data_IF_416660406129
#
_entry.id   IF_416660406129
#
_cell.length_a   1.000
_cell.length_b   1.000
_cell.length_c   1.000
_cell.angle_alpha   90.00
_cell.angle_beta   90.00
_cell.angle_gamma   90.00
#
_symmetry.space_group_name_H-M   'P 1'
#
loop_
_entity.id
_entity.type
_entity.pdbx_description
1 polymer ?
#
# COMPACT_ATOMS: atom_id res chain seq x y z
N UNK A 1 27.46 1.52 -15.89
CA UNK A 1 28.60 2.07 -17.10
C UNK A 1 29.86 0.95 -16.33
N UNK A 2 30.34 0.89 -17.21
CA UNK A 2 31.91 0.28 -17.59
C UNK A 2 32.76 1.21 -18.12
N UNK A 3 34.34 1.13 -17.69
CA UNK A 3 35.67 2.16 -17.95
C UNK A 3 35.15 3.39 -17.19
N UNK A 4 34.44 3.58 -15.91
CA UNK A 4 34.58 4.35 -14.98
C UNK A 4 34.74 3.70 -13.69
N UNK A 5 36.08 4.61 -12.21
CA UNK A 5 36.09 3.89 -11.49
C UNK A 5 35.17 4.17 -10.49
N UNK A 6 35.27 4.28 -8.86
CA UNK A 6 34.23 4.65 -8.07
C UNK A 6 34.07 6.04 -7.36
N UNK A 7 35.29 7.03 -8.34
CA UNK A 7 34.69 8.66 -7.94
C UNK A 7 33.99 9.06 -8.90
N UNK A 8 33.71 8.11 -10.41
CA UNK A 8 33.25 8.64 -11.30
C UNK A 8 33.49 8.98 -12.42
N UNK A 9 35.70 8.77 -12.34
CA UNK A 9 36.59 9.38 -13.50
C UNK A 9 36.55 8.44 -14.28
N UNK A 10 36.94 8.45 -15.76
CA UNK A 10 36.78 7.59 -16.70
C UNK A 10 38.19 6.89 -16.84
N UNK A 11 38.35 5.15 -16.54
CA UNK A 11 39.05 4.78 -17.23
C UNK A 11 39.59 4.49 -18.14
N UNK A 12 38.22 4.08 -19.21
CA UNK A 12 38.15 3.69 -20.80
C UNK A 12 37.80 2.18 -19.92
N UNK A 13 37.58 1.25 -21.23
CA UNK A 13 37.30 -0.16 -21.37
C UNK A 13 37.74 -0.38 -22.77
N UNK A 14 37.86 -1.40 -22.66
CA UNK A 14 38.22 -2.22 -24.46
C UNK A 14 36.52 -3.11 -24.84
N UNK A 15 36.03 -2.00 -26.26
CA UNK A 15 34.86 -2.93 -26.37
C UNK A 15 34.77 -4.36 -26.47
N UNK A 16 36.02 -4.77 -27.50
CA UNK A 16 35.87 -6.15 -27.99
C UNK A 16 36.09 -7.21 -26.18
N UNK A 17 36.72 -6.82 -25.43
CA UNK A 17 36.78 -7.90 -24.39
C UNK A 17 35.33 -7.74 -23.64
N UNK A 18 34.45 -6.32 -23.55
CA UNK A 18 33.48 -6.09 -23.07
C UNK A 18 32.26 -6.81 -23.35
N UNK A 19 32.33 -6.78 -24.85
CA UNK A 19 31.50 -7.33 -25.60
C UNK A 19 31.17 -8.96 -25.07
N UNK A 20 32.33 -9.73 -25.35
CA UNK A 20 32.97 -11.06 -25.12
C UNK A 20 32.48 -11.28 -23.74
N UNK A 21 32.81 -10.60 -22.53
CA UNK A 21 32.35 -10.81 -21.33
C UNK A 21 30.77 -11.12 -21.13
N UNK A 22 30.26 -9.38 -21.84
CA UNK A 22 28.48 -9.88 -21.73
C UNK A 22 28.36 -10.69 -21.89
N UNK A 23 29.05 -11.46 -23.77
CA UNK A 23 28.10 -12.39 -24.17
C UNK A 23 27.98 -13.78 -23.69
N UNK A 24 29.24 -13.81 -22.79
CA UNK A 24 29.33 -14.95 -21.90
C UNK A 24 28.46 -14.91 -20.47
N UNK A 25 28.46 -13.92 -19.99
CA UNK A 25 27.30 -12.95 -19.03
C UNK A 25 26.36 -13.61 -19.31
N UNK A 26 25.69 -13.34 -20.28
CA UNK A 26 24.43 -13.47 -20.88
C UNK A 26 23.79 -15.43 -21.11
N UNK A 27 24.91 -15.85 -21.63
CA UNK A 27 24.45 -17.18 -21.82
C UNK A 27 24.72 -17.80 -20.13
N UNK A 28 24.67 -17.66 -19.51
CA UNK A 28 25.28 -17.84 -17.76
C UNK A 28 23.80 -18.06 -17.27
N UNK A 29 23.02 -16.86 -17.47
CA UNK A 29 21.76 -16.77 -16.84
C UNK A 29 20.56 -16.99 -17.75
N UNK A 30 19.82 -18.12 -17.12
CA UNK A 30 18.46 -18.80 -17.13
C UNK A 30 17.22 -18.30 -16.07
N UNK A 31 16.36 -17.59 -17.31
CA UNK A 31 16.51 -17.51 -18.74
C UNK A 31 17.56 -16.43 -19.45
N UNK A 32 17.78 -16.43 -20.63
CA UNK A 32 18.81 -15.23 -21.01
C UNK A 32 18.11 -13.99 -20.83
N UNK A 33 19.09 -13.20 -20.32
CA UNK A 33 18.92 -11.90 -20.15
C UNK A 33 19.28 -11.40 -21.84
N UNK A 34 17.88 -9.86 -21.64
CA UNK A 34 18.45 -8.85 -23.19
C UNK A 34 19.08 -7.86 -22.69
N UNK A 35 20.40 -7.43 -22.99
CA UNK A 35 21.59 -6.24 -22.65
C UNK A 35 21.38 -5.57 -23.92
N UNK A 36 21.24 -4.11 -23.79
CA UNK A 36 21.38 -3.30 -24.63
C UNK A 36 22.74 -2.36 -24.33
N UNK A 37 23.90 -2.15 -25.02
CA UNK A 37 24.90 -1.63 -24.69
C UNK A 37 25.00 -0.16 -25.67
N UNK A 38 25.84 0.92 -25.38
CA UNK A 38 26.13 2.02 -26.09
C UNK A 38 27.49 2.05 -25.91
N UNK A 39 27.98 2.90 -26.95
CA UNK A 39 29.50 3.09 -27.14
C UNK A 39 29.69 5.12 -26.99
N UNK A 40 30.37 5.25 -25.68
CA UNK A 40 30.36 6.98 -25.62
C UNK A 40 31.85 7.04 -25.18
N UNK A 41 31.93 8.05 -25.15
CA UNK A 41 33.35 8.85 -24.79
C UNK A 41 33.32 9.91 -23.71
N UNK A 42 34.16 9.76 -22.71
CA UNK A 42 34.35 10.85 -21.80
C UNK A 42 35.93 10.67 -21.32
N UNK A 43 36.11 11.82 -21.25
CA UNK A 43 37.67 12.51 -21.73
C UNK A 43 38.93 11.64 -22.38
N UNK A 44 38.14 11.81 -23.26
CA UNK A 44 38.89 10.83 -24.65
C UNK A 44 39.10 9.76 -24.35
N UNK A 45 38.44 8.78 -23.33
CA UNK A 45 38.87 7.90 -23.10
C UNK A 45 37.40 6.72 -23.17
N UNK A 46 37.19 5.71 -24.27
CA UNK A 46 35.62 4.92 -24.57
C UNK A 46 35.70 4.25 -22.96
N UNK A 47 34.10 4.70 -22.86
CA UNK A 47 32.94 4.08 -22.07
C UNK A 47 31.90 3.49 -22.26
N UNK A 48 31.80 2.05 -21.80
CA UNK A 48 30.25 1.44 -22.22
C UNK A 48 29.07 1.60 -21.20
N UNK A 49 27.65 2.46 -21.97
CA UNK A 49 26.60 2.15 -21.20
C UNK A 49 25.88 1.16 -21.20
N UNK A 50 25.77 0.23 -20.19
CA UNK A 50 24.75 -1.31 -20.26
C UNK A 50 23.43 -0.56 -20.19
N UNK A 51 22.39 -1.04 -20.47
CA UNK A 51 21.09 -0.84 -20.40
C UNK A 51 20.22 -2.05 -20.15
N UNK A 52 20.68 -2.32 -19.04
CA UNK A 52 19.85 -4.17 -18.31
C UNK A 52 18.15 -3.53 -18.32
N UNK A 53 17.12 -3.74 -19.10
CA UNK A 53 16.13 -3.74 -18.65
C UNK A 53 14.97 -4.53 -17.75
N UNK A 54 14.33 -4.42 -17.07
CA UNK A 54 13.49 -4.94 -16.19
C UNK A 54 12.88 -6.28 -16.65
N UNK A 55 13.29 -7.19 -16.02
CA UNK A 55 12.80 -8.65 -16.69
C UNK A 55 11.93 -8.80 -15.73
N UNK A 56 10.46 -9.44 -16.91
CA UNK A 56 9.16 -9.84 -15.41
C UNK A 56 9.75 -11.40 -15.20
N UNK A 57 10.69 -11.79 -15.82
CA UNK A 57 10.89 -13.33 -14.96
C UNK A 57 12.28 -13.68 -14.24
N UNK A 58 11.93 -14.67 -13.44
CA UNK A 58 13.46 -14.96 -12.43
C UNK A 58 14.32 -15.36 -13.27
N UNK A 59 15.20 -14.50 -13.06
CA UNK A 59 17.12 -15.25 -13.32
C UNK A 59 17.57 -15.95 -12.54
N UNK A 60 18.06 -16.83 -13.06
CA UNK A 60 19.31 -17.83 -12.41
C UNK A 60 20.59 -17.53 -13.03
N UNK A 61 21.44 -18.02 -12.37
CA UNK A 61 23.10 -18.75 -12.81
C UNK A 61 22.86 -19.86 -13.38
N UNK A 62 23.55 -20.57 -14.16
CA UNK A 62 23.48 -21.62 -14.77
C UNK A 62 24.22 -22.65 -13.50
N UNK A 63 24.73 -22.22 -12.70
CA UNK A 63 25.00 -23.06 -11.31
C UNK A 63 23.44 -22.88 -10.43
N UNK A 64 22.59 -22.48 -11.12
CA UNK A 64 21.03 -22.07 -10.24
C UNK A 64 20.91 -21.56 -9.17
N UNK A 65 21.64 -20.51 -9.07
CA UNK A 65 21.90 -19.37 -8.00
C UNK A 65 21.17 -18.12 -8.35
N UNK A 66 20.30 -17.60 -7.74
CA UNK A 66 19.61 -16.30 -7.84
C UNK A 66 19.84 -15.19 -7.40
N UNK A 67 20.46 -14.33 -7.63
CA UNK A 67 21.17 -12.87 -7.19
C UNK A 67 20.81 -11.89 -7.24
N UNK A 68 20.70 -11.32 -5.99
CA UNK A 68 19.94 -9.50 -6.21
C UNK A 68 21.06 -8.89 -5.42
N UNK A 69 21.58 -7.41 -6.19
CA UNK A 69 22.48 -6.54 -5.97
C UNK A 69 22.09 -5.64 -4.83
N UNK A 70 22.78 -5.74 -3.35
CA UNK A 70 22.96 -4.83 -2.41
C UNK A 70 23.89 -3.87 -2.30
N UNK A 71 23.80 -2.56 -3.06
CA UNK A 71 24.96 -1.38 -3.08
C UNK A 71 25.81 -1.99 -3.89
N UNK A 72 27.43 -2.40 -3.50
CA UNK A 72 28.28 -2.52 -4.40
C UNK A 72 28.43 -3.97 -4.50
N UNK A 73 27.29 -4.90 -3.78
CA UNK A 73 27.88 -6.65 -3.77
C UNK A 73 26.64 -7.23 -4.15
N UNK A 74 26.83 -8.10 -5.01
CA UNK A 74 26.21 -9.41 -4.98
C UNK A 74 25.44 -10.42 -4.28
N UNK A 75 24.83 -10.72 -3.34
CA UNK A 75 24.14 -11.69 -2.62
C UNK A 75 23.00 -12.77 -3.01
N UNK A 76 23.49 -14.17 -2.63
CA UNK A 76 22.82 -15.15 -3.31
C UNK A 76 21.43 -14.78 -2.17
N UNK A 77 20.01 -15.54 -2.81
CA UNK A 77 18.98 -16.02 -2.41
C UNK A 77 19.09 -16.88 -1.86
N UNK A 78 18.24 -17.20 -0.68
CA UNK A 78 17.77 -19.14 -0.79
C UNK A 78 16.21 -18.87 -0.15
N UNK A 79 15.96 -20.34 -0.72
CA UNK A 79 14.33 -20.67 -0.39
C UNK A 79 13.22 -19.56 -0.33
N UNK A 80 12.86 -19.17 0.67
CA UNK A 80 11.79 -18.30 0.61
C UNK A 80 12.21 -16.62 0.12
N UNK A 81 12.87 -16.46 0.02
CA UNK A 81 13.78 -15.03 -0.44
C UNK A 81 13.14 -15.35 -1.94
N UNK A 82 13.79 -16.52 -2.80
CA UNK A 82 13.66 -16.63 -3.91
C UNK A 82 11.76 -16.88 -4.68
N UNK A 83 11.19 -17.29 -3.54
CA UNK A 83 9.88 -17.51 -3.43
C UNK A 83 9.62 -16.29 -4.03
N UNK A 84 9.50 -15.19 -2.89
CA UNK A 84 9.33 -13.91 -2.88
C UNK A 84 10.02 -13.24 -3.88
N UNK A 85 10.71 -13.72 -4.49
CA UNK A 85 11.51 -12.74 -5.95
C UNK A 85 10.58 -13.25 -6.93
N UNK A 86 10.65 -14.58 -6.89
CA UNK A 86 9.51 -15.12 -7.89
C UNK A 86 8.21 -14.68 -8.15
N UNK A 87 7.35 -14.36 -7.00
CA UNK A 87 6.39 -14.21 -6.82
C UNK A 87 6.09 -12.64 -7.25
N UNK A 88 7.77 -11.79 -6.98
CA UNK A 88 7.55 -10.49 -7.02
C UNK A 88 7.95 -9.80 -8.43
N UNK A 89 8.20 -10.84 -9.12
CA UNK A 89 8.81 -11.18 -10.72
C UNK A 89 7.51 -11.33 -11.33
N UNK A 90 7.30 -12.54 -10.90
CA UNK A 90 5.99 -13.33 -11.94
C UNK A 90 4.59 -11.83 -11.93
N UNK A 91 4.75 -10.81 -10.71
CA UNK A 91 4.12 -9.43 -11.14
C UNK A 91 4.63 -8.96 -12.38
N UNK A 92 4.53 -9.84 -13.73
CA UNK A 92 4.29 -8.58 -14.63
C UNK A 92 3.72 -7.96 -14.50
N UNK A 93 3.58 -6.81 -15.47
CA UNK A 93 2.27 -5.02 -15.58
C UNK A 93 1.06 -6.16 -15.97
N UNK A 94 0.51 -7.19 -15.07
CA UNK A 94 -0.72 -8.00 -15.13
C UNK A 94 -1.62 -6.85 -15.43
N UNK A 95 -1.95 -5.72 -14.51
CA UNK A 95 -2.68 -5.17 -15.07
C UNK A 95 -2.70 -4.47 -16.62
N UNK A 96 -1.27 -4.32 -17.39
CA UNK A 96 -1.41 -3.81 -18.56
C UNK A 96 -1.26 -5.02 -19.89
N UNK A 97 -2.20 -6.62 -19.34
CA UNK A 97 -2.30 -6.77 -19.73
C UNK A 97 -3.20 -6.85 -20.56
N UNK A 98 -3.78 -7.44 -21.83
CA UNK A 98 -4.78 -7.39 -22.76
C UNK A 98 -6.15 -8.54 -22.72
N UNK A 99 -6.80 -8.20 -22.28
CA UNK A 99 -8.45 -8.90 -21.62
C UNK A 99 -8.93 -9.54 -22.57
N UNK A 100 -8.67 -11.07 -22.94
CA UNK A 100 -9.08 -11.37 -23.94
C UNK A 100 -10.60 -11.43 -24.15
N UNK A 101 -10.99 -11.28 -25.65
CA UNK A 101 -12.48 -11.08 -25.83
C UNK A 101 -13.37 -9.69 -25.12
N UNK A 102 -11.95 -9.42 -24.35
CA UNK A 102 -13.29 -8.15 -24.71
C UNK A 102 -12.66 -6.34 -25.54
N UNK A 103 -13.44 -5.61 -25.93
CA UNK A 103 -13.61 -4.87 -26.94
C UNK A 103 -13.80 -3.79 -26.76
N UNK A 104 -13.18 -2.44 -26.59
CA UNK A 104 -13.57 -1.01 -26.95
C UNK A 104 -14.96 -0.73 -26.12
N UNK A 105 -15.79 -1.96 -26.77
CA UNK A 105 -17.54 -1.41 -26.43
C UNK A 105 -17.99 -1.80 -24.93
N UNK A 106 -16.69 -2.78 -24.42
CA UNK A 106 -16.87 -3.02 -22.83
C UNK A 106 -16.67 -1.98 -21.82
N UNK A 107 -15.94 -0.86 -22.15
CA UNK A 107 -15.67 0.48 -21.58
C UNK A 107 -16.80 0.93 -21.51
N UNK A 108 -17.65 1.95 -20.45
CA UNK A 108 -18.66 2.51 -20.27
C UNK A 108 -18.13 3.61 -20.51
N UNK A 109 -18.67 4.66 -21.48
CA UNK A 109 -18.45 5.58 -21.77
C UNK A 109 -18.82 6.77 -21.04
N UNK A 110 -19.79 6.69 -19.61
CA UNK A 110 -20.59 7.43 -18.73
C UNK A 110 -19.32 6.98 -17.55
N UNK A 111 -18.49 6.50 -17.20
CA UNK A 111 -17.62 6.20 -16.52
C UNK A 111 -16.10 6.99 -16.92
N UNK A 112 -15.70 6.50 -18.10
CA UNK A 112 -14.98 7.43 -19.20
C UNK A 112 -15.21 8.78 -18.65
N UNK A 113 -16.43 9.72 -18.88
CA UNK A 113 -16.47 10.95 -18.96
C UNK A 113 -16.95 11.44 -17.39
N UNK A 114 -17.27 10.77 -16.51
CA UNK A 114 -16.88 11.00 -15.05
C UNK A 114 -15.34 11.46 -14.79
N UNK A 115 -14.48 10.18 -15.01
CA UNK A 115 -12.91 10.16 -14.51
C UNK A 115 -12.86 11.30 -15.28
N UNK A 116 -12.51 11.60 -16.44
CA UNK A 116 -12.63 12.72 -17.29
C UNK A 116 -12.25 14.19 -16.36
N UNK A 117 -13.50 14.14 -15.61
CA UNK A 117 -14.30 15.43 -15.35
C UNK A 117 -14.10 15.88 -14.04
N UNK A 118 -13.41 14.20 -12.97
CA UNK A 118 -12.41 14.07 -12.05
C UNK A 118 -11.14 14.62 -11.79
N UNK A 119 -10.52 14.07 -12.92
CA UNK A 119 -9.25 14.54 -13.31
C UNK A 119 -8.93 16.03 -13.64
N UNK A 120 -9.65 16.46 -14.76
CA UNK A 120 -9.29 17.68 -15.27
C UNK A 120 -9.54 18.66 -13.79
N UNK A 121 -10.57 18.23 -12.81
CA UNK A 121 -10.71 19.04 -11.75
C UNK A 121 -9.70 19.21 -10.90
N UNK A 122 -9.11 17.76 -10.71
CA UNK A 122 -7.45 17.24 -9.45
C UNK A 122 -6.57 18.50 -9.67
N UNK A 123 -6.54 18.14 -11.41
CA UNK A 123 -5.11 18.78 -12.28
C UNK A 123 -4.94 20.21 -12.30
N UNK A 124 -6.55 21.24 -12.19
CA UNK A 124 -6.96 22.92 -12.36
C UNK A 124 -6.55 22.60 -13.95
N UNK A 125 -6.35 21.88 -14.63
CA UNK A 125 -5.74 22.14 -16.35
C UNK A 125 -6.82 21.26 -16.76
N UNK A 126 -7.30 21.42 -18.11
CA UNK A 126 -7.93 20.15 -19.20
C UNK A 126 -6.91 19.44 -19.82
N UNK A 127 -7.59 18.38 -20.02
CA UNK A 127 -7.16 17.49 -20.46
C UNK A 127 -6.52 17.62 -22.05
N UNK A 128 -5.26 17.41 -22.30
CA UNK A 128 -4.82 17.48 -23.69
C UNK A 128 -5.30 16.41 -24.45
N UNK A 129 -5.58 16.21 -25.89
CA UNK A 129 -5.74 15.12 -26.54
C UNK A 129 -7.19 14.61 -26.65
N UNK A 130 -6.93 13.51 -27.30
CA UNK A 130 -9.11 12.93 -27.52
C UNK A 130 -8.87 11.96 -26.77
N UNK A 131 -10.12 11.66 -26.04
CA UNK A 131 -10.61 10.18 -25.10
C UNK A 131 -9.43 9.05 -25.42
N UNK A 132 -9.59 9.00 -26.37
CA UNK A 132 -9.08 7.29 -26.98
C UNK A 132 -7.14 7.59 -26.72
N UNK A 133 -6.63 8.69 -26.89
CA UNK A 133 -5.39 9.17 -26.50
C UNK A 133 -4.81 9.13 -25.30
N UNK A 134 -5.56 9.41 -24.43
CA UNK A 134 -6.08 9.34 -22.65
C UNK A 134 -6.03 7.76 -22.21
N UNK A 135 -6.80 7.21 -23.00
CA UNK A 135 -7.31 6.00 -22.53
C UNK A 135 -5.57 4.93 -22.76
N UNK A 136 -4.90 5.25 -23.59
CA UNK A 136 -3.79 4.90 -24.07
C UNK A 136 -2.87 5.11 -22.94
N UNK A 137 -2.74 6.58 -22.97
CA UNK A 137 -1.65 6.95 -21.73
C UNK A 137 -1.65 6.85 -20.14
N UNK A 138 -2.75 5.98 -20.29
CA UNK A 138 -3.08 5.48 -18.46
C UNK A 138 -3.28 4.11 -18.78
N UNK A 139 -2.72 3.56 -20.21
CA UNK A 139 -2.59 2.31 -19.94
C UNK A 139 -4.18 1.58 -20.08
N UNK A 140 -5.40 1.93 -20.09
CA UNK A 140 -6.88 1.36 -19.88
C UNK A 140 -7.03 0.54 -20.91
N UNK A 141 -6.29 1.45 -22.89
CA UNK A 141 -6.07 0.74 -23.84
C UNK A 141 -4.58 0.32 -24.42
N UNK A 142 -4.14 -0.79 -25.15
CA UNK A 142 -3.13 -0.71 -26.15
C UNK A 142 -2.87 0.34 -26.87
N UNK A 143 -2.23 0.60 -27.52
CA UNK A 143 -1.90 1.57 -28.89
C UNK A 143 -2.81 0.88 -29.76
N UNK A 144 -3.38 -0.11 -29.79
CA UNK A 144 -4.04 -0.81 -30.90
C UNK A 144 -5.50 -0.73 -30.52
N UNK A 145 -5.56 -0.07 -29.23
CA UNK A 145 -7.29 -0.26 -28.46
C UNK A 145 -7.75 -0.94 -28.33
N UNK A 146 -7.32 -2.17 -27.48
CA UNK A 146 -7.82 -3.43 -27.08
C UNK A 146 -7.71 -2.85 -25.64
N UNK A 147 -8.86 -2.95 -25.08
CA UNK A 147 -9.21 -3.12 -23.28
C UNK A 147 -7.72 -3.63 -22.52
N UNK A 148 -6.82 -3.35 -22.04
CA UNK A 148 -6.11 -3.59 -20.63
C UNK A 148 -7.06 -4.63 -19.31
N UNK A 149 -6.22 -5.22 -18.43
CA UNK A 149 -6.78 -5.48 -17.12
C UNK A 149 -7.22 -4.16 -16.48
N UNK A 150 -6.18 -3.30 -16.33
CA UNK A 150 -6.61 -2.40 -15.86
C UNK A 150 -7.51 -0.94 -16.19
N UNK A 151 -7.91 -1.26 -18.09
CA UNK A 151 -9.39 -0.63 -18.45
C UNK A 151 -10.43 -1.22 -18.28
N UNK A 152 -10.33 -2.39 -18.18
CA UNK A 152 -11.53 -3.19 -17.99
C UNK A 152 -11.99 -3.32 -16.58
N UNK A 153 -11.60 -2.83 -15.45
CA UNK A 153 -11.07 -2.60 -13.88
C UNK A 153 -11.51 -1.24 -13.87
N UNK A 154 -11.28 -0.36 -14.53
CA UNK A 154 -11.48 1.55 -13.67
C UNK A 154 -12.77 1.24 -14.62
N UNK A 155 -13.12 0.75 -16.10
CA UNK A 155 -14.22 1.46 -17.01
C UNK A 155 -15.08 0.66 -17.39
N UNK A 156 -14.82 -0.74 -17.44
CA UNK A 156 -15.07 -1.46 -17.76
C UNK A 156 -17.36 -2.02 -17.64
N UNK A 157 -18.31 -1.88 -18.11
CA UNK A 157 -19.19 -2.09 -17.76
C UNK A 157 -19.76 -3.23 -17.10
N UNK A 158 -19.04 -3.94 -17.16
CA UNK A 158 -19.45 -5.66 -16.41
C UNK A 158 -18.13 -6.04 -16.10
N UNK A 159 -16.97 -5.51 -15.38
CA UNK A 159 -15.82 -5.99 -15.20
C UNK A 159 -15.87 -7.92 -14.89
N UNK A 160 -16.30 -8.29 -14.38
CA UNK A 160 -16.81 -9.56 -13.61
C UNK A 160 -16.95 -10.89 -14.71
N UNK A 161 -17.08 -10.37 -15.59
CA UNK A 161 -17.18 -11.21 -16.84
C UNK A 161 -16.20 -11.61 -17.37
N UNK A 162 -15.15 -10.97 -17.53
CA UNK A 162 -13.69 -11.32 -17.46
C UNK A 162 -13.10 -11.60 -16.70
N UNK A 163 -13.28 -10.82 -14.86
CA UNK A 163 -12.50 -10.87 -14.29
C UNK A 163 -13.33 -11.20 -13.12
N UNK A 164 -13.79 -12.71 -13.19
CA UNK A 164 -15.25 -13.12 -12.08
C UNK A 164 -14.76 -12.58 -10.92
N UNK A 165 -13.51 -12.52 -9.93
CA UNK A 165 -13.28 -12.04 -8.71
C UNK A 165 -12.38 -10.59 -8.41
N UNK A 166 -12.95 -10.04 -9.39
CA UNK A 166 -12.67 -8.54 -8.93
C UNK A 166 -13.28 -7.59 -8.22
N UNK A 167 -14.42 -8.49 -7.50
CA UNK A 167 -15.62 -7.74 -6.81
C UNK A 167 -15.42 -7.83 -5.09
N UNK A 168 -16.06 -7.35 -4.65
CA UNK A 168 -16.04 -6.89 -3.03
C UNK A 168 -17.33 -8.28 -2.40
N UNK A 169 -16.92 -9.10 -1.43
CA UNK A 169 -17.92 -9.74 -0.50
C UNK A 169 -18.10 -9.28 0.61
N UNK A 170 -19.16 -8.19 0.98
CA UNK A 170 -19.22 -8.18 2.34
C UNK A 170 -20.33 -9.29 3.18
N UNK A 171 -20.01 -9.27 4.62
CA UNK A 171 -20.51 -10.38 5.75
C UNK A 171 -20.65 -9.62 6.87
N UNK A 172 -21.87 -9.20 7.63
CA UNK A 172 -21.83 -8.86 8.58
C UNK A 172 -22.30 -10.11 9.82
N UNK A 173 -21.18 -10.56 10.72
CA UNK A 173 -21.65 -11.88 11.97
C UNK A 173 -22.34 -10.56 12.64
N UNK A 174 -23.51 -11.81 13.48
CA UNK A 174 -23.90 -10.73 14.90
C UNK A 174 -23.16 -11.31 15.94
N UNK A 175 -22.22 -12.03 16.22
CA UNK A 175 -21.26 -11.94 16.90
C UNK A 175 -19.51 -12.00 16.82
N UNK A 176 -18.55 -12.25 17.77
CA UNK A 176 -17.68 -11.96 17.64
C UNK A 176 -16.77 -13.51 16.41
N UNK A 177 -17.83 -14.43 16.52
CA UNK A 177 -17.08 -15.12 15.38
C UNK A 177 -17.99 -15.68 14.46
N UNK A 178 -17.60 -16.07 13.04
CA UNK A 178 -18.10 -16.68 12.05
C UNK A 178 -19.34 -17.78 11.98
N UNK A 179 -19.06 -18.34 13.23
CA UNK A 179 -20.15 -19.48 13.45
C UNK A 179 -21.35 -18.75 14.22
N UNK A 180 -22.51 -19.37 13.76
CA UNK A 180 -23.43 -19.04 14.44
C UNK A 180 -23.99 -19.93 15.67
N UNK A 181 -24.49 -19.80 16.52
CA UNK A 181 -25.41 -20.12 17.82
C UNK A 181 -26.37 -21.20 17.26
N UNK A 182 -26.55 -22.54 17.84
CA UNK A 182 -27.09 -23.52 17.12
C UNK A 182 -28.97 -23.02 16.78
N UNK A 183 -28.75 -23.57 15.73
CA UNK A 183 -29.89 -23.26 14.78
C UNK A 183 -30.30 -21.50 14.14
N UNK A 184 -29.46 -20.64 14.62
CA UNK A 184 -29.23 -19.51 13.81
C UNK A 184 -27.87 -19.70 12.40
N UNK A 185 -28.60 -18.44 11.58
CA UNK A 185 -27.37 -18.66 10.39
C UNK A 185 -26.28 -17.95 10.75
N UNK A 186 -25.43 -18.50 10.34
CA UNK A 186 -24.03 -17.70 11.01
C UNK A 186 -23.66 -16.45 10.69
N UNK A 187 -24.28 -15.82 9.98
CA UNK A 187 -24.11 -14.54 9.17
C UNK A 187 -25.81 -13.74 9.06
N UNK A 188 -25.86 -12.63 9.17
CA UNK A 188 -26.82 -11.67 9.63
C UNK A 188 -27.23 -10.77 7.95
N UNK A 189 -26.39 -10.38 7.14
CA UNK A 189 -26.25 -9.79 6.09
C UNK A 189 -25.05 -10.26 5.23
N UNK A 190 -25.12 -10.48 3.72
CA UNK A 190 -24.35 -11.00 3.08
C UNK A 190 -24.89 -10.19 1.95
N UNK A 191 -23.89 -9.29 1.49
CA UNK A 191 -24.02 -8.90 -0.10
C UNK A 191 -22.51 -8.72 -1.19
N UNK A 192 -22.85 -9.19 -1.96
CA UNK A 192 -21.83 -9.08 -3.12
C UNK A 192 -21.49 -8.17 -4.25
N UNK A 193 -20.60 -7.16 -4.02
CA UNK A 193 -20.37 -5.69 -5.00
C UNK A 193 -20.08 -5.85 -6.08
N UNK A 194 -20.11 -5.67 -7.12
CA UNK A 194 -19.22 -5.96 -8.85
C UNK A 194 -19.42 -4.33 -9.37
N UNK A 195 -19.21 -4.57 -10.36
CA UNK A 195 -18.82 -3.06 -11.23
C UNK A 195 -17.68 -2.80 -11.26
N UNK A 196 -17.28 -1.31 -11.64
CA UNK A 196 -15.93 -1.00 -12.31
C UNK A 196 -15.63 -0.66 -10.70
N UNK A 197 -14.46 -0.44 -10.49
CA UNK A 197 -13.56 -0.58 -8.92
C UNK A 197 -14.20 0.99 -8.35
N UNK A 198 -14.27 1.63 -8.59
CA UNK A 198 -14.53 3.12 -8.58
C UNK A 198 -15.93 3.03 -7.85
N UNK A 199 -17.04 2.01 -8.24
CA UNK A 199 -17.95 1.74 -7.86
C UNK A 199 -17.86 0.71 -7.05
N UNK A 200 -16.79 0.26 -6.88
CA UNK A 200 -17.10 -1.05 -5.81
C UNK A 200 -16.85 -0.77 -4.92
N UNK A 201 -15.74 0.29 -4.70
CA UNK A 201 -15.13 1.15 -3.57
C UNK A 201 -16.32 1.89 -3.16
N UNK A 202 -17.07 2.98 -3.78
CA UNK A 202 -18.19 3.72 -3.26
C UNK A 202 -19.76 2.62 -2.70
N UNK A 203 -19.84 1.86 -3.15
CA UNK A 203 -20.88 0.74 -2.71
C UNK A 203 -20.33 -0.21 -1.51
N UNK A 204 -19.03 -0.83 -1.05
CA UNK A 204 -18.43 -1.04 -0.20
C UNK A 204 -18.32 -0.10 0.97
N UNK A 205 -18.18 0.74 0.30
CA UNK A 205 -17.83 2.02 1.74
C UNK A 205 -19.43 2.25 2.23
N UNK A 206 -20.38 2.67 1.09
CA UNK A 206 -21.71 2.72 1.91
C UNK A 206 -22.33 1.95 2.67
N UNK A 207 -22.46 0.51 1.93
CA UNK A 207 -22.52 -0.86 3.06
C UNK A 207 -22.14 -0.68 4.09
N UNK A 208 -20.61 -0.06 4.94
CA UNK A 208 -20.33 -0.90 5.79
C UNK A 208 -20.31 0.73 6.62
N UNK A 209 -20.89 1.92 5.84
CA UNK A 209 -20.96 3.15 6.70
C UNK A 209 -22.68 2.55 7.26
N UNK A 210 -23.20 2.05 6.28
CA UNK A 210 -24.71 2.24 6.64
C UNK A 210 -24.91 1.45 7.94
N UNK A 211 -23.80 -0.17 8.00
CA UNK A 211 -23.76 -1.05 9.43
C UNK A 211 -22.95 -0.54 10.12
N UNK A 212 -22.66 0.87 10.23
CA UNK A 212 -21.40 1.50 11.42
C UNK A 212 -22.91 2.04 12.16
N UNK A 213 -22.23 1.93 13.53
CA UNK A 213 -23.03 2.08 15.03
C UNK A 213 -22.91 3.62 14.76
N UNK A 214 -23.87 4.40 15.18
CA UNK A 214 -23.12 5.97 15.53
C UNK A 214 -23.50 5.95 16.69
N UNK A 215 -22.84 5.90 17.85
CA UNK A 215 -23.05 6.54 19.34
C UNK A 215 -23.13 8.35 18.98
N UNK A 216 -23.54 8.74 20.41
CA UNK A 216 -23.62 9.92 20.51
C UNK A 216 -22.92 10.28 21.86
N UNK A 217 -22.37 11.22 22.08
CA UNK A 217 -21.43 11.92 22.88
C UNK A 217 -22.13 13.19 23.27
N UNK A 218 -22.67 13.39 24.38
CA UNK A 218 -23.07 14.94 24.73
C UNK A 218 -22.30 15.54 26.03
N UNK A 219 -21.47 16.39 25.26
CA UNK A 219 -20.66 17.43 25.98
C UNK A 219 -21.29 18.90 26.12
N UNK A 220 -21.66 19.10 27.24
CA UNK A 220 -22.44 20.22 27.45
C UNK A 220 -23.59 20.03 27.28
N UNK A 221 -23.88 21.20 26.34
CA UNK A 221 -25.51 21.20 25.45
C UNK A 221 -25.42 20.57 24.26
N UNK A 222 -24.51 20.24 23.53
CA UNK A 222 -23.93 19.82 22.11
C UNK A 222 -24.13 18.36 22.09
N UNK A 223 -24.46 17.35 21.16
CA UNK A 223 -24.92 16.41 20.52
C UNK A 223 -23.63 15.91 19.59
N UNK A 224 -22.78 15.44 19.87
CA UNK A 224 -21.76 14.73 18.47
C UNK A 224 -21.57 13.77 18.45
N UNK A 225 -22.36 13.54 17.10
CA UNK A 225 -22.62 12.28 16.60
C UNK A 225 -21.08 11.92 16.32
N UNK A 226 -21.09 10.13 17.17
CA UNK A 226 -19.24 9.87 16.65
C UNK A 226 -19.62 8.06 16.22
N UNK A 227 -19.11 8.23 14.80
CA UNK A 227 -19.47 6.87 13.97
C UNK A 227 -18.38 5.62 14.71
N UNK A 228 -18.72 4.74 14.97
CA UNK A 228 -18.37 3.53 15.33
C UNK A 228 -17.01 3.16 15.30
N UNK A 229 -16.43 3.71 13.92
CA UNK A 229 -14.56 4.02 13.64
C UNK A 229 -14.72 5.17 13.16
N UNK A 230 -13.26 6.01 12.99
CA UNK A 230 -13.11 6.84 12.42
C UNK A 230 -13.33 6.68 10.45
N UNK A 231 -13.95 7.27 9.64
CA UNK A 231 -14.55 7.26 8.67
C UNK A 231 -12.90 7.08 7.59
N UNK A 232 -12.02 7.75 7.90
CA UNK A 232 -10.81 7.63 7.02
C UNK A 232 -10.68 6.51 7.72
N UNK A 233 -10.42 5.45 8.51
CA UNK A 233 -9.48 4.37 8.80
C UNK A 233 -10.58 3.64 8.00
N UNK A 234 -11.57 3.28 7.50
CA UNK A 234 -12.45 2.34 7.14
C UNK A 234 -12.10 2.35 5.53
N UNK A 235 -12.71 3.33 4.90
CA UNK A 235 -12.12 3.82 3.65
C UNK A 235 -10.88 3.72 3.32
N UNK A 236 -9.64 3.80 4.12
CA UNK A 236 -8.46 3.48 3.56
C UNK A 236 -8.30 2.24 3.53
N UNK A 237 -8.71 1.41 4.46
CA UNK A 237 -8.68 -0.35 4.10
C UNK A 237 -9.63 -0.73 3.62
N UNK A 238 -10.51 -0.32 2.63
CA UNK A 238 -11.46 -0.72 1.64
C UNK A 238 -10.45 -0.24 0.27
N UNK A 239 -9.93 0.80 0.51
CA UNK A 239 -9.42 1.44 -0.74
C UNK A 239 -8.09 0.41 -1.31
N UNK A 240 -7.19 0.08 0.19
CA UNK A 240 -6.06 -0.24 -0.16
C UNK A 240 -6.14 -2.13 -0.41
N UNK A 241 -7.11 -2.12 0.17
CA UNK A 241 -7.76 -3.63 -0.70
C UNK A 241 -7.88 -3.99 -1.61
N UNK A 242 -8.61 -2.84 -2.61
CA UNK A 242 -8.94 -3.01 -3.48
C UNK A 242 -7.56 -2.33 -4.80
N UNK A 243 -6.80 -1.95 -4.18
CA UNK A 243 -5.59 -0.92 -4.73
C UNK A 243 -4.63 -2.05 -5.03
N UNK A 244 -4.49 -2.62 -4.32
CA UNK A 244 -3.30 -3.54 -3.54
C UNK A 244 -3.83 -5.17 -3.61
N UNK A 245 -5.08 -5.71 -4.26
CA UNK A 245 -5.57 -6.79 -4.38
C UNK A 245 -4.32 -7.50 -5.73
N UNK A 246 -3.94 -8.72 -5.73
CA UNK A 246 -3.59 -9.31 -6.70
C UNK A 246 -4.83 -10.22 -7.62
N UNK A 247 -5.05 -9.29 -9.32
CA UNK A 247 -6.00 -9.97 -9.65
C UNK A 247 -6.01 -11.10 -10.91
N UNK A 248 -4.23 -11.57 -10.53
CA UNK A 248 -4.63 -13.04 -10.70
C UNK A 248 -4.74 -13.85 -10.28
N UNK A 249 -5.57 -13.89 -8.69
CA UNK A 249 -5.74 -15.05 -7.68
C UNK A 249 -7.25 -14.81 -8.34
N UNK A 250 -7.53 -15.40 -8.97
CA UNK A 250 -9.38 -15.89 -9.40
C UNK A 250 -9.94 -16.84 -8.91
N UNK A 251 -9.33 -17.21 -7.36
CA UNK A 251 -10.34 -18.15 -6.31
C UNK A 251 -10.82 -17.53 -5.12
N UNK A 252 -10.94 -16.52 -5.34
CA UNK A 252 -10.50 -15.25 -3.99
C UNK A 252 -10.98 -13.72 -4.04
N UNK A 253 -12.39 -13.50 -3.32
CA UNK A 253 -12.45 -12.09 -3.80
C UNK A 253 -12.40 -11.12 -2.44
N UNK A 254 -12.10 -9.97 -2.88
CA UNK A 254 -11.74 -9.09 -1.52
C UNK A 254 -12.95 -9.51 -0.39
N UNK A 255 -12.66 -9.62 0.99
CA UNK A 255 -13.76 -9.73 1.75
C UNK A 255 -13.79 -8.90 2.79
N UNK A 256 -15.11 -7.87 3.26
CA UNK A 256 -15.29 -7.40 4.30
C UNK A 256 -16.17 -8.10 5.38
N UNK A 257 -15.73 -7.89 6.32
CA UNK A 257 -15.76 -8.79 7.41
C UNK A 257 -16.73 -7.71 8.66
N UNK A 258 -17.88 -7.41 9.07
CA UNK A 258 -17.94 -6.30 9.80
C UNK A 258 -18.09 -7.51 11.41
N UNK A 259 -17.87 -8.02 12.84
CA UNK A 259 -18.31 -8.38 13.62
C UNK A 259 -18.81 -7.62 14.82
N UNK A 260 -19.24 -8.35 15.68
CA UNK A 260 -20.23 -7.12 16.91
C UNK A 260 -18.61 -6.64 17.82
N UNK A 261 -17.61 -7.02 17.31
CA UNK A 261 -16.67 -6.47 18.12
C UNK A 261 -15.16 -5.58 17.10
N UNK A 262 -15.60 -5.93 15.48
CA UNK A 262 -14.35 -5.48 14.79
C UNK A 262 -14.67 -5.67 13.53
N UNK A 263 -14.10 -4.76 12.91
CA UNK A 263 -14.00 -4.93 11.41
C UNK A 263 -12.49 -5.16 10.69
N UNK A 264 -13.20 -6.43 9.72
CA UNK A 264 -12.04 -6.85 8.66
C UNK A 264 -11.87 -6.78 7.52
N UNK A 265 -11.07 -6.33 6.70
CA UNK A 265 -10.85 -6.26 5.33
C UNK A 265 -10.03 -7.34 5.01
N UNK A 266 -10.47 -7.90 3.94
CA UNK A 266 -9.04 -8.87 3.81
C UNK A 266 -9.46 -8.78 2.09
N UNK A 267 -8.08 -9.08 1.63
CA UNK A 267 -7.83 -8.59 -0.18
C UNK A 267 -6.82 -9.70 -0.42
N UNK A 268 -6.97 -10.63 -1.52
CA UNK A 268 -6.07 -11.57 -2.14
C UNK A 268 -5.00 -10.96 -2.49
N UNK A 269 -3.98 -11.69 -2.75
CA UNK A 269 -2.45 -11.25 -2.28
C UNK A 269 -1.76 -10.79 -1.16
N UNK A 270 -0.44 -11.81 -0.74
CA UNK A 270 0.67 -11.40 0.55
C UNK A 270 1.25 -10.03 0.54
N UNK A 271 2.21 -9.35 1.05
CA UNK A 271 2.49 -8.19 0.94
C UNK A 271 3.60 -8.52 -0.12
N UNK A 272 3.81 -7.33 -1.19
CA UNK A 272 4.74 -7.47 -2.33
C UNK A 272 6.49 -7.13 -1.77
N UNK A 273 6.86 -8.21 -2.35
CA UNK A 273 8.57 -7.95 -2.00
C UNK A 273 9.51 -7.77 -0.76
N UNK A 274 9.94 -6.40 -0.97
CA UNK A 274 10.49 -6.03 0.20
C UNK A 274 9.93 -5.24 1.42
N UNK A 275 8.48 -5.62 1.26
CA UNK A 275 7.45 -4.75 2.12
C UNK A 275 6.98 -6.03 3.39
N UNK A 276 7.44 -5.92 4.62
CA UNK A 276 7.14 -6.41 5.81
C UNK A 276 6.32 -5.85 6.52
N UNK A 277 5.47 -6.57 7.80
CA UNK A 277 5.23 -5.41 8.77
C UNK A 277 6.12 -4.54 9.37
N UNK A 278 6.90 -5.17 9.58
CA UNK A 278 7.69 -3.84 10.12
C UNK A 278 8.28 -2.43 9.67
N UNK A 279 7.89 -2.39 8.11
CA UNK A 279 8.34 -1.42 7.36
C UNK A 279 7.36 -1.08 6.71
N UNK A 280 6.04 -1.35 6.88
CA UNK A 280 4.85 -1.00 5.68
C UNK A 280 4.44 0.08 6.10
N UNK A 281 4.79 0.89 6.71
CA UNK A 281 5.11 2.28 7.61
C UNK A 281 5.19 3.15 6.25
N UNK A 282 6.31 2.89 6.45
CA UNK A 282 8.13 3.32 5.64
C UNK A 282 7.75 3.31 4.14
N UNK A 283 8.14 1.86 3.73
CA UNK A 283 8.05 1.91 2.41
C UNK A 283 7.18 1.51 1.91
N UNK A 284 7.13 2.16 0.26
CA UNK A 284 5.82 1.95 -0.55
C UNK A 284 5.77 1.34 -1.81
N UNK A 285 5.24 0.62 -2.54
CA UNK A 285 5.11 -0.46 -3.27
C UNK A 285 3.82 -0.53 -3.94
N UNK A 286 3.55 -0.35 -4.86
CA UNK A 286 2.17 -0.46 -5.65
C UNK A 286 2.04 -1.61 -6.88
N UNK A 287 1.27 -2.95 -6.35
CA UNK A 287 1.56 -3.65 -7.19
C UNK A 287 0.75 -3.52 -8.45
N UNK A 288 -0.28 -2.75 -8.26
CA UNK A 288 -1.22 -1.82 -9.61
C UNK A 288 -1.22 -0.96 -9.62
N UNK A 289 0.12 0.36 -9.73
CA UNK A 289 0.37 1.30 -10.19
C UNK A 289 -1.11 2.38 -11.56
N UNK A 290 -1.44 1.37 -12.15
CA UNK A 290 -2.16 1.67 -13.27
C UNK A 290 -3.96 2.41 -12.38
N UNK A 291 -3.83 1.00 -11.89
CA UNK A 291 -5.12 0.88 -10.90
C UNK A 291 -5.60 2.25 -9.86
N UNK A 292 -3.77 2.29 -9.20
CA UNK A 292 -3.94 3.34 -8.16
C UNK A 292 -4.15 4.59 -8.65
N UNK A 293 -3.05 4.88 -9.76
CA UNK A 293 -3.47 6.04 -10.48
C UNK A 293 -4.84 6.52 -10.79
N UNK A 294 -5.65 5.12 -11.39
CA UNK A 294 -7.12 5.71 -11.57
C UNK A 294 -7.96 6.02 -10.46
N UNK A 295 -7.89 5.47 -9.63
CA UNK A 295 -8.35 5.94 -8.05
C UNK A 295 -7.81 6.82 -7.84
N UNK A 296 -6.78 7.30 -7.57
CA UNK A 296 -6.23 8.76 -7.36
C UNK A 296 -7.01 9.98 -7.82
N UNK A 297 -6.98 10.25 -8.75
CA UNK A 297 -7.70 10.56 -9.92
C UNK A 297 -9.44 10.91 -9.67
N UNK A 298 -9.71 9.67 -9.37
CA UNK A 298 -11.32 9.72 -9.04
C UNK A 298 -11.49 10.05 -7.59
N UNK A 299 -10.45 10.34 -6.98
CA UNK A 299 -10.36 10.76 -5.80
C UNK A 299 -10.68 10.58 -3.82
N UNK A 300 -10.22 9.18 -4.71
CA UNK A 300 -10.16 7.90 -3.48
C UNK A 300 -9.02 7.45 -3.04
N UNK A 301 -7.74 8.36 -3.54
CA UNK A 301 -6.54 8.46 -2.77
C UNK A 301 -6.33 10.00 -2.34
N UNK A 302 -5.87 10.22 -1.29
CA UNK A 302 -5.52 11.47 -0.97
C UNK A 302 -3.96 11.98 -0.76
N UNK A 303 -3.26 11.56 -0.76
CA UNK A 303 -1.69 11.58 -1.00
C UNK A 303 -1.36 9.74 -1.11
N UNK A 304 0.18 9.95 -1.94
CA UNK A 304 0.13 8.32 -2.05
C UNK A 304 1.55 8.29 -0.76
N UNK A 305 1.31 7.35 0.33
CA UNK A 305 2.28 6.96 0.88
C UNK A 305 1.93 6.94 2.55
N UNK A 306 0.67 8.17 3.04
CA UNK A 306 0.67 8.18 3.97
C UNK A 306 -0.16 7.97 4.51
N UNK A 307 -1.36 7.12 4.04
CA UNK A 307 -2.64 6.51 4.40
C UNK A 307 -2.69 5.42 5.80
N UNK A 308 -1.74 4.10 5.79
CA UNK A 308 -1.67 3.61 7.22
C UNK A 308 -1.32 4.45 8.12
N UNK A 309 0.07 5.06 8.03
CA UNK A 309 0.28 5.91 9.11
C UNK A 309 -1.25 6.73 9.68
N UNK A 310 -2.05 7.57 9.24
CA UNK A 310 -3.11 8.59 9.10
C UNK A 310 -4.18 7.24 9.80
N UNK A 311 -3.77 6.24 9.02
CA UNK A 311 -5.10 5.10 9.54
C UNK A 311 -4.88 4.83 11.12
N UNK A 312 -4.24 4.49 11.32
CA UNK A 312 -3.12 4.31 12.86
C UNK A 312 -3.39 5.44 13.81
N UNK A 313 -3.01 6.79 13.33
CA UNK A 313 -3.29 7.77 14.01
C UNK A 313 -5.09 8.21 13.94
N UNK A 314 -5.66 8.08 13.56
CA UNK A 314 -7.25 8.34 13.63
C UNK A 314 -7.80 7.48 14.36
N UNK A 315 -7.49 6.28 14.44
CA UNK A 315 -7.88 4.92 15.29
C UNK A 315 -7.67 5.20 16.90
N UNK A 316 -6.30 5.24 16.70
CA UNK A 316 -5.91 5.86 18.43
C UNK A 316 -6.40 7.04 19.23
N UNK A 317 -6.39 8.35 18.14
CA UNK A 317 -7.13 9.15 18.53
C UNK A 317 -8.60 9.31 18.96
N UNK A 318 -9.32 8.61 18.01
CA UNK A 318 -10.63 7.92 18.81
C UNK A 318 -10.85 7.54 19.63
N UNK A 319 -9.66 6.86 20.13
CA UNK A 319 -9.62 6.14 21.60
C UNK A 319 -9.87 4.26 21.08
N UNK A 320 -9.59 4.02 20.06
CA UNK A 320 -9.60 2.21 19.20
C UNK A 320 -8.54 1.97 19.74
N UNK A 321 -7.94 0.84 19.80
CA UNK A 321 -6.67 -0.02 19.11
C UNK A 321 -6.04 0.34 18.29
N UNK A 322 -4.68 0.13 18.18
CA UNK A 322 -4.25 0.27 16.87
C UNK A 322 -4.52 -0.80 15.89
N UNK A 323 -4.96 -0.53 14.55
CA UNK A 323 -5.25 -1.50 13.31
C UNK A 323 -4.54 -2.74 13.81
N UNK A 324 -4.94 -3.92 13.41
CA UNK A 324 -4.05 -5.47 13.28
C UNK A 324 -3.85 -5.56 11.90
N UNK A 325 -2.29 -5.72 11.51
CA UNK A 325 -2.14 -6.54 10.13
C UNK A 325 -1.69 -7.55 10.33
N UNK A 326 -2.20 -8.48 9.42
CA UNK A 326 -1.98 -9.92 9.20
C UNK A 326 -1.76 -10.30 8.01
N UNK A 327 -0.45 -10.54 7.14
CA UNK A 327 -0.03 -10.99 6.10
C UNK A 327 0.50 -12.26 5.80
N UNK A 328 -0.38 -12.44 5.14
CA UNK A 328 0.14 -14.39 4.84
C UNK A 328 0.28 -14.01 3.14
N UNK A 329 1.05 -15.41 2.50
CA UNK A 329 1.87 -15.54 1.63
C UNK A 329 0.43 -14.93 0.57
N UNK A 330 -0.87 -15.19 0.50
CA UNK A 330 -2.01 -14.90 -0.44
C UNK A 330 -2.77 -14.15 -0.01
N UNK A 331 -2.87 -13.48 1.28
CA UNK A 331 -3.78 -12.62 1.26
C UNK A 331 -3.31 -11.45 2.53
N UNK A 332 -3.75 -10.65 2.44
CA UNK A 332 -3.42 -8.63 3.60
C UNK A 332 -4.80 -8.67 4.20
N UNK A 333 -4.78 -9.04 5.53
CA UNK A 333 -5.83 -8.21 6.05
C UNK A 333 -5.48 -7.48 7.57
N UNK A 334 -6.57 -6.40 7.36
CA UNK A 334 -6.43 -5.19 8.11
C UNK A 334 -7.84 -5.63 8.95
N UNK A 335 -7.29 -5.35 10.35
CA UNK A 335 -8.28 -5.47 11.68
C UNK A 335 -8.69 -4.36 12.43
N UNK A 336 -9.76 -3.73 11.98
CA UNK A 336 -10.20 -2.44 12.76
C UNK A 336 -11.10 -3.02 14.18
N UNK A 337 -10.57 -2.38 15.53
CA UNK A 337 -11.20 -3.55 16.67
C UNK A 337 -12.34 -1.90 16.96
N UNK A 338 -13.35 -2.62 18.14
CA UNK A 338 -14.12 -1.02 18.46
C UNK A 338 -13.06 -0.40 19.71
N UNK A 339 -14.16 0.50 19.90
CA UNK A 339 -13.41 1.28 20.99
C UNK A 339 -13.54 0.65 22.11
N UNK A 340 -12.36 0.63 22.80
CA UNK A 340 -12.36 -0.35 24.06
C UNK A 340 -12.82 1.09 25.26
N UNK A 341 -13.37 0.80 26.27
CA UNK A 341 -13.62 1.28 27.34
C UNK A 341 -12.51 1.40 28.40
N UNK A 342 -11.87 2.38 28.33
CA UNK A 342 -10.47 2.52 29.26
C UNK A 342 -11.22 3.71 30.57
N UNK A 343 -11.31 2.46 31.88
CA UNK A 343 -11.52 3.46 32.82
C UNK A 343 -10.32 4.57 33.13
N UNK A 344 -11.19 5.95 33.57
CA UNK A 344 -10.76 7.21 33.72
C UNK A 344 -9.52 7.04 34.33
N UNK A 345 -8.60 6.69 33.79
CA UNK A 345 -7.68 7.09 34.79
C UNK A 345 -7.42 8.58 35.63
N UNK A 346 -7.28 8.57 36.98
CA UNK A 346 -6.92 9.72 37.80
C UNK A 346 -6.01 10.64 37.52
N UNK A 347 -6.12 11.61 37.11
CA UNK A 347 -5.11 12.18 36.49
C UNK A 347 -4.46 12.95 37.59
N UNK A 348 -4.07 12.96 38.47
CA UNK A 348 -3.53 13.52 39.63
C UNK A 348 -2.45 14.60 38.85
N UNK A 349 -2.45 15.98 38.98
CA UNK A 349 -1.79 16.82 39.10
C UNK A 349 -0.38 16.19 39.87
N UNK A 350 0.51 15.96 39.04
CA UNK A 350 2.09 15.98 38.96
C UNK A 350 2.24 16.61 38.06
N UNK A 351 3.40 17.48 38.73
CA UNK A 351 4.26 18.44 37.83
C UNK A 351 5.01 17.79 36.52
N UNK A 352 4.81 18.10 35.37
CA UNK A 352 5.74 17.99 34.37
C UNK A 352 7.29 18.02 34.67
N UNK A 353 8.35 17.25 34.41
CA UNK A 353 9.52 17.52 34.17
C UNK A 353 10.11 18.70 33.17
N UNK A 354 11.31 18.77 33.02
CA UNK A 354 11.86 19.46 31.95
C UNK A 354 11.54 19.09 30.61
N UNK A 355 12.06 17.75 31.03
CA UNK A 355 12.89 16.88 29.48
C UNK A 355 11.21 16.81 29.17
N UNK A 356 9.99 16.03 29.89
CA UNK A 356 8.63 16.16 29.09
C UNK A 356 8.10 17.43 28.94
N UNK A 357 8.48 18.59 29.14
CA UNK A 357 7.31 19.72 28.52
C UNK A 357 8.76 20.21 27.63
N UNK A 358 10.15 19.62 27.42
CA UNK A 358 10.77 19.96 25.86
C UNK A 358 10.03 18.90 24.64
N UNK A 359 9.62 17.18 25.11
CA UNK A 359 9.22 16.80 24.17
C UNK A 359 7.73 17.10 23.61
N UNK A 360 6.66 17.99 25.21
CA UNK A 360 5.72 18.37 24.33
C UNK A 360 5.64 19.53 23.40
N UNK A 361 6.38 20.59 23.85
CA UNK A 361 7.04 21.56 22.78
C UNK A 361 7.34 20.94 21.44
N UNK A 362 8.26 19.58 20.93
CA UNK A 362 8.60 19.45 19.75
C UNK A 362 7.66 18.73 19.45
N UNK A 363 6.58 18.43 19.26
CA UNK A 363 5.28 16.99 19.70
C UNK A 363 4.62 18.63 18.74
N UNK A 364 4.05 19.70 19.23
CA UNK A 364 3.51 20.38 19.10
C UNK A 364 3.87 21.16 18.00
N UNK A 365 5.57 21.27 17.68
CA UNK A 365 6.22 22.10 16.65
C UNK A 365 5.99 20.91 15.16
N UNK A 366 6.73 19.67 15.05
CA UNK A 366 6.81 18.54 14.48
C UNK A 366 5.79 17.37 14.50
N UNK A 367 4.65 17.65 15.36
CA UNK A 367 3.47 16.33 15.10
C UNK A 367 3.46 15.05 16.17
N UNK A 368 4.80 15.00 15.81
CA UNK A 368 5.58 13.62 16.48
C UNK A 368 6.46 13.51 16.95
N UNK A 369 6.89 12.75 17.87
CA UNK A 369 8.37 12.16 18.27
C UNK A 369 8.73 10.84 18.94
N UNK A 370 9.35 10.68 18.11
CA UNK A 370 10.32 9.49 18.57
C UNK A 370 11.54 8.77 19.93
N UNK A 371 11.66 7.95 20.32
CA UNK A 371 12.55 7.65 20.90
C UNK A 371 13.79 8.25 20.88
N UNK A 372 14.17 8.53 19.82
CA UNK A 372 15.43 8.31 19.12
C UNK A 372 15.71 9.91 19.03
N UNK A 373 15.01 10.81 18.53
CA UNK A 373 14.60 12.37 18.20
C UNK A 373 14.50 13.04 19.76
N UNK A 374 13.73 12.52 21.01
CA UNK A 374 13.31 12.75 22.34
C UNK A 374 15.04 12.34 22.98
N UNK A 375 15.66 11.58 22.69
CA UNK A 375 17.10 11.15 22.66
C UNK A 375 18.51 12.10 22.41
N UNK A 376 18.11 13.19 21.45
CA UNK A 376 18.70 13.95 20.48
C UNK A 376 18.08 15.66 21.40
N UNK A 377 17.05 15.49 21.48
CA UNK A 377 16.71 16.73 22.72
C UNK A 377 17.17 16.72 24.04
N UNK A 378 17.34 15.68 24.34
CA UNK A 378 17.51 15.33 25.92
C UNK A 378 19.34 14.99 26.05
N UNK A 379 20.16 15.32 25.39
CA UNK A 379 21.94 14.72 25.40
C UNK A 379 21.94 14.45 26.88
N UNK A 380 22.56 13.20 26.85
CA UNK A 380 23.26 12.96 28.88
C UNK A 380 22.05 12.15 29.10
N UNK A 381 20.80 12.25 28.98
CA UNK A 381 19.67 11.16 29.76
C UNK A 381 19.55 10.01 28.91
N UNK A 382 19.49 8.75 30.66
CA UNK A 382 19.71 7.77 29.63
C UNK A 382 18.41 7.09 28.91
N UNK A 383 18.33 6.40 27.85
CA UNK A 383 17.26 6.02 26.63
C UNK A 383 16.23 5.31 27.75
N UNK A 384 16.43 4.65 29.02
CA UNK A 384 15.60 4.20 29.91
C UNK A 384 14.31 5.33 30.34
N UNK A 385 15.53 5.83 30.46
CA UNK A 385 14.74 7.09 31.56
C UNK A 385 13.95 8.51 30.55
N UNK A 386 14.26 8.64 29.75
CA UNK A 386 13.51 9.27 28.56
C UNK A 386 12.05 8.24 28.17
N UNK A 387 12.26 6.91 27.97
CA UNK A 387 11.10 6.27 27.47
C UNK A 387 10.08 6.00 29.01
N UNK A 388 10.59 6.08 29.71
CA UNK A 388 9.88 6.58 31.23
C UNK A 388 9.04 7.69 31.44
N UNK A 389 9.63 8.60 30.84
CA UNK A 389 9.26 9.69 30.67
C UNK A 389 7.93 9.90 29.82
N UNK A 390 8.17 9.40 28.63
CA UNK A 390 6.97 9.49 27.23
C UNK A 390 5.89 8.15 27.58
N UNK A 391 6.32 7.24 28.79
CA UNK A 391 5.16 6.13 28.75
C UNK A 391 4.34 7.51 30.48
N UNK A 392 5.35 7.84 30.92
CA UNK A 392 4.20 8.87 31.69
C UNK A 392 3.12 9.69 31.36
N UNK A 393 3.56 10.26 30.26
CA UNK A 393 2.75 11.03 29.33
C UNK A 393 1.43 10.34 29.04
N UNK A 394 2.16 9.23 28.44
CA UNK A 394 1.15 8.39 27.57
C UNK A 394 -0.26 7.77 28.98
N UNK A 395 0.27 7.30 29.72
CA UNK A 395 -0.59 6.80 31.15
C UNK A 395 -1.36 7.83 31.53
N UNK A 396 -0.69 9.29 31.22
CA UNK A 396 -1.79 10.26 31.98
C UNK A 396 -2.56 10.74 30.87
N UNK A 397 -2.38 10.21 29.68
CA UNK A 397 -3.57 10.57 28.90
C UNK A 397 -3.27 11.80 27.93
N UNK A 398 -1.81 12.48 27.98
CA UNK A 398 -1.76 13.71 27.08
C UNK A 398 -0.84 13.14 26.07
N UNK A 399 -0.23 12.05 25.98
CA UNK A 399 0.38 11.80 24.58
C UNK A 399 -0.14 10.06 24.20
N UNK A 400 -0.06 9.89 23.14
CA UNK A 400 -0.72 8.82 22.42
C UNK A 400 0.59 7.73 21.68
N UNK A 401 0.58 6.31 22.45
CA UNK A 401 2.15 5.60 21.43
C UNK A 401 1.43 5.13 20.19
N UNK A 402 2.18 5.09 19.58
CA UNK A 402 1.48 4.67 18.18
C UNK A 402 2.62 3.58 17.48
N UNK A 403 2.44 2.65 17.04
CA UNK A 403 3.82 1.44 16.50
C UNK A 403 4.19 0.81 17.53
N UNK A 404 5.15 -0.14 17.30
CA UNK A 404 5.88 -1.14 17.79
C UNK A 404 7.35 -0.96 17.41
N UNK A 405 8.08 -1.61 18.39
CA UNK A 405 9.38 -1.89 18.92
C UNK A 405 10.43 -0.78 17.91
N UNK A 406 10.88 -0.33 16.74
CA UNK A 406 11.71 0.73 16.12
C UNK A 406 10.52 1.46 15.29
N UNK A 407 9.43 1.04 15.35
CA UNK A 407 8.84 2.16 14.23
C UNK A 407 7.29 2.86 15.53
N UNK A 408 8.01 2.85 16.96
CA UNK A 408 7.09 3.48 17.89
C UNK A 408 7.62 5.11 17.62
N UNK A 409 6.15 5.60 17.48
CA UNK A 409 6.31 7.18 18.02
C UNK A 409 5.23 7.84 18.98
N UNK A 410 5.30 8.66 19.51
CA UNK A 410 3.78 9.24 20.10
C UNK A 410 3.79 10.81 19.70
N UNK A 411 2.18 10.93 19.63
CA UNK A 411 1.71 12.09 19.56
C UNK A 411 0.71 12.75 20.66
N UNK A 412 0.34 14.07 20.48
CA UNK A 412 -0.10 15.06 21.34
C UNK A 412 -2.08 13.82 21.20
N UNK A 413 -2.51 13.70 22.15
CA UNK A 413 -3.92 13.20 22.47
C UNK A 413 -5.22 14.19 21.71
#
# INVERSE_FOLDING_TARGET
MIGVDAEGKAIGADPEEVEDALRQAMLRCRPPIQIRWELNEADGRTIILLHVPRSPELHSLDDGRVLIRRGAENRPLEGREIQQLAAMKSVGDYEAEVVPGATREDLDEAMIAEYLAKREARQRRPIAGGVEELLVEIGALTPSGQPTVAGILLFGKQPQRFLPQSGVVFVKYPGTTPHGEEGLPGYARREEIGGPLARVVEQAWKIVWDEMQVGAVVRGLEREERPEYPPFAVREAIVNAVCHRDYRLRGRRIEIRKFADRLEVSSPGGLPGHITLDNIVDEHYSRNPRIVSGLFYWGYIEELGLGIDRMIEEMVRAGHPQPKFIAQPYSFTVILYNRQERPPVPVGELPMNERQLKALQYIREHGRITNREYQQLCPGVSPETLRLDLADLVRRGILLKIGEKRGTYYILK
#
